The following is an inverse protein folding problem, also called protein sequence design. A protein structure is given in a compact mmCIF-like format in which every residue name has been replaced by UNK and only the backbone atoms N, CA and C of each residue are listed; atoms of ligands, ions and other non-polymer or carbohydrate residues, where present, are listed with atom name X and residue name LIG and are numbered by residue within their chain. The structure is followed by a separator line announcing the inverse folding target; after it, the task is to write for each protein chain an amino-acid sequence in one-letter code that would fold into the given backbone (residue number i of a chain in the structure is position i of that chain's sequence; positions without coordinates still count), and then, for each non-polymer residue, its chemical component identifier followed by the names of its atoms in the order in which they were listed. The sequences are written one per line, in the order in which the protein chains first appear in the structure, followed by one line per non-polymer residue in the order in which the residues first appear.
data_IF_110785404134
#
_entry.id   IF_110785404134
#
_cell.length_a   1.000
_cell.length_b   1.000
_cell.length_c   1.000
_cell.angle_alpha   90.00
_cell.angle_beta   90.00
_cell.angle_gamma   90.00
#
_symmetry.space_group_name_H-M   'P 1'
#
loop_
_entity.id
_entity.type
_entity.pdbx_description
1 polymer ?
#
# COMPACT_ATOMS: atom_id res chain seq x y z
N UNK A 1 -5.50 -1.16 15.35
CA UNK A 1 -6.40 -2.38 15.03
C UNK A 1 -7.99 -2.05 15.24
N UNK A 2 -8.47 -0.95 16.46
CA UNK A 2 -9.27 -1.10 16.90
C UNK A 2 -10.37 -0.54 15.86
N UNK A 3 -10.06 0.18 14.84
CA UNK A 3 -10.71 0.14 13.95
C UNK A 3 -11.01 -0.61 12.61
N UNK A 4 -10.01 -1.38 12.42
CA UNK A 4 -10.59 -2.33 11.69
C UNK A 4 -11.48 -3.65 12.03
N UNK A 5 -11.38 -3.65 13.43
CA UNK A 5 -12.25 -4.62 13.88
C UNK A 5 -13.78 -4.12 14.05
N UNK A 6 -14.00 -2.67 14.13
CA UNK A 6 -15.44 -1.83 14.26
C UNK A 6 -15.34 -1.99 13.09
N UNK A 7 -14.88 -1.85 12.00
CA UNK A 7 -15.05 -1.65 10.43
C UNK A 7 -15.51 -3.50 10.41
N UNK A 8 -14.97 -4.35 10.44
CA UNK A 8 -15.55 -5.43 10.15
C UNK A 8 -17.19 -5.81 10.98
N UNK A 9 -17.30 -5.39 11.86
CA UNK A 9 -18.25 -5.03 12.83
C UNK A 9 -19.62 -4.75 12.17
N UNK A 10 -19.53 -3.45 11.73
CA UNK A 10 -20.66 -2.83 10.63
C UNK A 10 -20.58 -3.61 9.59
N UNK A 11 -19.90 -4.08 8.88
CA UNK A 11 -19.92 -4.84 7.79
C UNK A 11 -20.96 -6.34 7.98
N UNK A 12 -21.02 -6.69 9.05
CA UNK A 12 -22.07 -8.28 9.92
C UNK A 12 -21.06 -9.43 10.00
N UNK A 13 -19.21 -8.47 9.82
CA UNK A 13 -17.95 -9.85 10.03
C UNK A 13 -18.02 -9.73 10.84
N UNK A 14 -17.42 -11.33 11.85
CA UNK A 14 -17.12 -11.73 13.31
C UNK A 14 -15.62 -11.49 12.98
N UNK A 15 -15.36 -10.01 14.15
CA UNK A 15 -13.66 -9.80 13.64
C UNK A 15 -12.71 -11.31 14.41
N UNK A 16 -13.40 -12.29 14.86
CA UNK A 16 -12.66 -13.19 15.08
C UNK A 16 -12.15 -14.20 14.15
N UNK A 17 -12.84 -14.27 12.58
CA UNK A 17 -12.45 -14.58 11.29
C UNK A 17 -10.81 -13.99 11.17
N UNK A 18 -10.56 -12.84 11.73
CA UNK A 18 -9.21 -12.90 11.45
C UNK A 18 -8.09 -13.35 11.80
N UNK A 19 -7.66 -13.81 13.41
CA UNK A 19 -7.59 -14.78 13.87
C UNK A 19 -5.94 -14.53 13.85
N UNK A 20 -5.42 -15.79 13.90
CA UNK A 20 -3.97 -15.95 13.02
C UNK A 20 -3.63 -15.61 12.11
N UNK A 21 -4.32 -15.34 11.10
CA UNK A 21 -4.04 -15.14 9.68
C UNK A 21 -4.11 -13.35 9.68
N UNK A 22 -4.17 -12.54 10.10
CA UNK A 22 -3.88 -11.28 10.37
C UNK A 22 -2.55 -10.76 11.25
N UNK A 23 -1.94 -10.53 10.98
CA UNK A 23 0.09 -9.82 11.45
C UNK A 23 -0.57 -8.41 11.17
N UNK A 24 -0.10 -7.30 12.14
CA UNK A 24 -0.28 -5.75 12.72
C UNK A 24 1.63 -5.38 12.39
N UNK A 25 1.92 -4.96 12.12
CA UNK A 25 3.66 -3.84 12.44
C UNK A 25 2.83 -2.60 12.77
N UNK A 26 3.38 -1.89 13.33
CA UNK A 26 3.42 -0.02 13.58
C UNK A 26 4.89 0.51 13.48
N UNK A 27 5.81 -0.37 12.87
CA UNK A 27 6.90 -0.06 12.88
C UNK A 27 8.01 1.23 12.75
N UNK A 28 7.93 2.30 13.12
CA UNK A 28 8.48 3.50 12.07
C UNK A 28 9.86 3.32 11.50
N UNK A 29 10.06 2.17 11.37
CA UNK A 29 11.79 1.38 10.66
C UNK A 29 11.14 1.40 9.45
N UNK A 30 10.20 1.36 8.53
CA UNK A 30 10.01 0.39 7.23
C UNK A 30 10.73 0.74 6.43
N UNK A 31 11.73 -0.49 5.90
CA UNK A 31 12.46 -0.24 4.39
C UNK A 31 12.27 -1.63 4.11
N UNK A 32 12.47 -1.68 2.57
CA UNK A 32 12.58 -3.18 2.33
C UNK A 32 12.81 -4.17 2.83
N UNK A 33 14.13 -4.31 3.48
CA UNK A 33 14.89 -4.91 4.09
C UNK A 33 14.09 -5.62 5.16
N UNK A 34 13.69 -4.38 6.08
CA UNK A 34 12.63 -4.65 7.23
C UNK A 34 11.59 -5.28 6.87
N UNK A 35 10.94 -4.87 5.57
CA UNK A 35 9.48 -5.58 5.36
C UNK A 35 9.93 -7.31 4.69
N UNK A 36 10.50 -7.44 3.91
CA UNK A 36 11.43 -8.81 3.69
C UNK A 36 11.34 -9.36 4.83
N UNK A 37 12.20 -9.36 5.75
CA UNK A 37 12.49 -10.34 6.99
C UNK A 37 11.40 -10.16 7.66
N UNK A 38 10.87 -9.59 7.84
CA UNK A 38 9.29 -9.82 8.33
C UNK A 38 8.41 -10.89 7.34
N UNK A 39 8.61 -11.08 6.09
CA UNK A 39 7.68 -11.95 5.32
C UNK A 39 8.43 -12.71 5.19
N UNK A 40 9.67 -13.11 5.70
CA UNK A 40 10.35 -14.48 5.00
C UNK A 40 9.72 -15.38 4.78
N UNK A 41 8.71 -15.56 5.83
CA UNK A 41 8.45 -16.69 6.15
C UNK A 41 6.69 -16.86 5.42
N UNK A 42 6.35 -15.65 5.10
CA UNK A 42 5.16 -15.76 4.39
C UNK A 42 4.57 -16.94 3.29
N UNK A 43 3.38 -17.73 3.58
CA UNK A 43 2.96 -18.46 2.80
C UNK A 43 2.55 -17.55 1.00
N UNK A 44 2.48 -18.00 -0.37
CA UNK A 44 2.15 -17.25 -1.47
C UNK A 44 0.51 -17.30 -1.37
N UNK A 45 0.24 -16.16 -1.81
CA UNK A 45 -0.76 -15.41 -1.81
C UNK A 45 -0.97 -14.64 -0.29
N UNK A 46 -0.35 -14.46 0.16
CA UNK A 46 -0.52 -13.17 0.98
C UNK A 46 -0.33 -11.85 0.99
N UNK A 47 -1.50 -11.24 1.49
CA UNK A 47 -1.75 -10.16 1.06
C UNK A 47 -1.28 -9.01 2.56
N UNK A 48 0.17 -8.33 1.90
CA UNK A 48 0.90 -7.19 2.55
C UNK A 48 0.32 -5.94 2.15
N UNK A 49 0.10 -5.07 3.53
CA UNK A 49 -0.59 -3.65 3.07
C UNK A 49 0.20 -2.75 3.37
N UNK A 50 1.14 -2.05 3.11
CA UNK A 50 1.90 -0.97 3.76
C UNK A 50 1.53 0.79 3.80
N UNK A 51 1.11 0.75 4.87
CA UNK A 51 0.41 2.21 5.13
C UNK A 51 1.57 3.42 5.65
N UNK A 52 1.69 4.11 4.81
CA UNK A 52 1.75 4.37 3.55
C UNK A 52 2.92 4.60 2.48
N UNK A 53 2.75 4.70 1.38
CA UNK A 53 4.18 4.77 0.63
C UNK A 53 5.16 5.86 1.04
N UNK A 54 4.58 7.09 1.04
CA UNK A 54 5.63 7.64 1.57
C UNK A 54 6.51 7.60 2.43
N UNK A 55 6.31 6.67 3.67
CA UNK A 55 7.07 6.33 4.57
C UNK A 55 8.18 5.86 4.10
N UNK A 56 8.61 5.26 3.15
CA UNK A 56 9.50 4.95 2.34
C UNK A 56 10.56 5.68 2.15
N UNK A 57 9.89 6.84 2.00
CA UNK A 57 10.76 7.75 1.57
C UNK A 57 11.29 9.40 2.67
N UNK A 58 11.35 8.60 3.35
CA UNK A 58 11.29 9.78 4.89
C UNK A 58 12.80 9.84 5.45
N UNK A 59 13.34 8.53 5.12
CA UNK A 59 14.85 8.44 5.86
C UNK A 59 15.86 8.64 4.74
N UNK A 60 16.53 9.50 4.72
CA UNK A 60 17.83 9.61 3.95
C UNK A 60 18.66 8.50 4.13
N UNK A 61 18.74 7.60 4.89
CA UNK A 61 19.82 6.61 4.69
C UNK A 61 18.97 5.32 3.90
N UNK A 62 17.86 5.70 3.46
CA UNK A 62 17.42 4.55 2.83
C UNK A 62 17.51 4.68 1.12
N UNK A 63 17.66 3.81 0.22
CA UNK A 63 17.87 3.84 -1.02
C UNK A 63 16.52 4.73 -1.81
N UNK A 64 16.96 5.31 -2.77
CA UNK A 64 15.19 6.22 -3.52
C UNK A 64 14.47 5.19 -4.09
N UNK A 65 13.20 5.80 -3.50
CA UNK A 65 12.19 5.57 -3.46
C UNK A 65 11.67 3.99 -4.73
N UNK A 66 11.95 4.36 -5.73
CA UNK A 66 12.01 3.50 -7.36
C UNK A 66 12.65 2.18 -7.05
N UNK A 67 13.86 2.26 -6.10
CA UNK A 67 14.79 1.27 -5.86
C UNK A 67 13.75 -0.03 -5.12
N UNK A 68 13.74 1.01 -3.63
CA UNK A 68 12.80 0.27 -2.76
C UNK A 68 11.45 -0.64 -3.47
N UNK A 69 11.13 0.48 -3.93
CA UNK A 69 9.12 0.04 -4.76
C UNK A 69 10.13 -1.54 -5.74
N UNK A 70 10.65 -1.47 -6.87
CA UNK A 70 11.27 -2.25 -7.40
C UNK A 70 11.92 -3.84 -6.35
N UNK A 71 12.71 -3.52 -5.58
CA UNK A 71 12.87 -4.47 -4.49
C UNK A 71 11.59 -5.13 -4.42
N UNK A 72 10.79 -4.59 -3.57
CA UNK A 72 9.48 -5.25 -2.66
C UNK A 72 8.87 -5.95 -4.60
N UNK A 73 8.56 -5.21 -5.24
CA UNK A 73 8.21 -5.86 -6.45
C UNK A 73 8.25 -7.28 -6.68
N UNK A 74 10.11 -6.84 -6.67
CA UNK A 74 10.58 -8.73 -7.18
C UNK A 74 10.84 -10.10 -6.06
N UNK A 75 10.75 -9.27 -5.28
CA UNK A 75 10.39 -10.07 -3.73
C UNK A 75 8.87 -10.73 -3.68
N UNK A 76 7.65 -9.75 -4.28
CA UNK A 76 6.70 -10.42 -4.51
C UNK A 76 6.54 -11.33 -5.13
N UNK A 77 6.89 -10.53 -6.39
CA UNK A 77 6.85 -11.84 -7.55
C UNK A 77 7.38 -13.14 -7.06
N UNK A 78 8.56 -13.25 -6.77
CA UNK A 78 9.47 -14.74 -6.21
C UNK A 78 8.43 -15.34 -5.47
N UNK A 79 8.19 -14.31 -4.03
CA UNK A 79 7.20 -15.13 -2.86
C UNK A 79 5.83 -15.71 -3.21
N UNK A 80 4.95 -15.14 -4.46
CA UNK A 80 3.66 -14.96 -4.89
C UNK A 80 2.56 -14.08 -3.90
N UNK A 81 3.25 -12.95 -3.47
CA UNK A 81 2.68 -12.13 -2.67
C UNK A 81 2.11 -11.11 -3.51
N UNK A 82 1.06 -10.70 -2.51
CA UNK A 82 0.31 -9.58 -3.22
C UNK A 82 0.76 -8.31 -2.17
N UNK A 83 1.60 -7.43 -2.65
CA UNK A 83 1.46 -6.03 -1.84
C UNK A 83 1.01 -4.89 -1.87
N UNK A 84 0.17 -4.18 -1.01
CA UNK A 84 -0.11 -3.12 -1.50
C UNK A 84 -0.12 -2.41 -0.76
N UNK A 85 -0.06 -0.76 -1.70
CA UNK A 85 0.80 0.06 -0.94
C UNK A 85 -0.56 1.24 -1.17
N UNK A 86 -0.74 2.05 0.35
CA UNK A 86 -1.63 3.28 -0.05
C UNK A 86 -1.00 4.18 0.23
N UNK A 87 -1.64 5.00 -0.47
CA UNK A 87 -0.79 6.37 -0.79
C UNK A 87 -1.90 7.87 -1.22
N UNK A 88 -1.04 8.51 -0.46
CA UNK A 88 -1.88 9.90 -0.31
C UNK A 88 -2.07 10.22 -1.65
N UNK A 89 -3.39 11.52 -1.71
CA UNK A 89 -3.32 12.12 -2.63
C UNK A 89 -2.79 13.88 -2.32
N UNK A 90 -2.41 14.20 -3.28
CA UNK A 90 -1.80 15.83 -3.07
C UNK A 90 -2.78 16.87 -2.58
N UNK A 91 -2.92 17.83 -2.26
CA UNK A 91 -3.75 18.73 -1.52
C UNK A 91 -4.29 19.48 -2.37
N UNK A 92 -3.61 19.58 -4.13
CA UNK A 92 -3.78 20.37 -5.13
C UNK A 92 -4.97 19.66 -5.68
N UNK A 93 -5.98 18.23 -5.27
CA UNK A 93 -6.76 17.57 -5.41
C UNK A 93 -7.82 18.09 -5.75
N UNK A 94 -8.63 18.33 -6.47
CA UNK A 94 -10.33 19.19 -6.33
C UNK A 94 -11.08 18.00 -6.87
N UNK A 95 -11.97 17.70 -5.45
CA UNK A 95 -12.62 16.32 -6.11
C UNK A 95 -14.12 17.58 -7.05
N UNK A 96 -14.32 18.44 -6.63
CA UNK A 96 -15.45 19.76 -7.54
C UNK A 96 -14.95 19.13 -9.00
N UNK A 97 -13.59 19.56 -9.51
CA UNK A 97 -13.37 19.72 -10.45
C UNK A 97 -13.13 17.89 -11.15
N UNK A 98 -13.09 17.11 -10.52
CA UNK A 98 -12.43 15.67 -10.57
C UNK A 98 -13.27 15.03 -9.44
N UNK A 99 -14.55 13.42 -10.22
CA UNK A 99 -14.78 12.94 -9.04
C UNK A 99 -13.93 12.04 -8.26
N UNK A 100 -12.88 11.65 -9.49
CA UNK A 100 -11.77 10.77 -8.56
C UNK A 100 -10.29 10.73 -9.02
N UNK A 101 -9.51 10.66 -7.82
CA UNK A 101 -8.01 11.33 -8.35
C UNK A 101 -7.76 10.58 -9.37
N UNK A 102 -6.38 10.93 -10.01
CA UNK A 102 -6.01 9.88 -11.01
C UNK A 102 -4.21 10.02 -10.34
N UNK A 103 -3.65 9.38 -11.39
CA UNK A 103 -1.92 9.07 -11.35
C UNK A 103 -1.10 10.46 -10.88
N UNK A 104 -1.62 11.98 -11.61
CA UNK A 104 -1.06 13.03 -11.58
C UNK A 104 -1.13 13.68 -10.04
N UNK A 105 -2.20 13.25 -9.06
CA UNK A 105 -2.79 13.98 -7.86
C UNK A 105 -1.98 12.96 -6.77
N UNK A 106 -1.29 11.48 -7.47
CA UNK A 106 -0.54 11.14 -6.06
C UNK A 106 0.82 11.69 -5.55
N UNK A 107 0.43 12.17 -4.07
CA UNK A 107 1.67 12.96 -3.12
C UNK A 107 3.22 12.15 -3.49
N UNK A 108 3.64 12.81 -4.44
CA UNK A 108 5.01 12.64 -4.41
C UNK A 108 6.36 13.24 -4.47
N UNK A 109 6.76 13.41 -3.43
CA UNK A 109 7.65 14.25 -3.35
C UNK A 109 9.39 14.34 -4.00
N UNK A 110 9.49 13.23 -4.00
CA UNK A 110 10.83 12.65 -4.82
C UNK A 110 9.91 11.88 -6.21
N UNK A 111 10.37 12.36 -6.85
CA UNK A 111 10.08 10.75 -8.61
C UNK A 111 10.01 9.28 -7.88
N UNK A 112 8.46 9.12 -8.95
CA UNK A 112 8.29 7.67 -8.95
C UNK A 112 7.60 7.40 -10.25
N UNK A 113 8.22 6.09 -10.72
CA UNK A 113 7.29 5.56 -11.93
C UNK A 113 6.30 4.73 -11.88
N UNK A 114 4.93 5.62 -11.83
CA UNK A 114 3.64 4.58 -11.29
C UNK A 114 3.36 3.57 -11.98
N UNK A 115 4.16 3.36 -13.16
CA UNK A 115 4.12 2.30 -14.01
C UNK A 115 4.56 1.08 -13.38
N UNK A 116 5.31 1.13 -12.03
CA UNK A 116 6.27 0.09 -11.88
C UNK A 116 4.99 -0.70 -10.77
N UNK A 117 3.75 -0.61 -10.65
CA UNK A 117 2.72 -0.82 -10.14
C UNK A 117 1.78 -1.75 -10.77
N UNK A 118 1.45 -3.02 -11.13
CA UNK A 118 0.53 -3.42 -11.73
C UNK A 118 -1.00 -2.85 -11.82
N UNK A 119 -1.35 -2.88 -10.85
CA UNK A 119 -2.66 -2.11 -10.60
C UNK A 119 -2.79 -0.68 -9.65
N UNK A 120 -3.75 0.25 -9.91
CA UNK A 120 -3.91 1.39 -9.45
C UNK A 120 -5.08 1.35 -9.11
N UNK A 121 -5.53 1.91 -7.80
CA UNK A 121 -7.27 2.13 -7.16
C UNK A 121 -7.56 3.08 -6.51
N UNK A 122 -8.16 4.19 -7.69
CA UNK A 122 -8.22 5.42 -6.97
C UNK A 122 -9.76 5.54 -5.86
N UNK A 123 -9.90 6.37 -5.03
CA UNK A 123 -11.30 6.11 -3.91
C UNK A 123 -11.24 7.62 -3.88
N UNK A 124 -12.81 8.12 -3.86
CA UNK A 124 -13.29 8.78 -3.07
C UNK A 124 -14.98 8.69 -3.16
N UNK A 125 -15.18 9.70 -2.33
CA UNK A 125 -16.70 9.39 -1.62
C UNK A 125 -17.34 8.20 -2.27
N UNK A 126 -16.74 7.02 -2.39
CA UNK A 126 -17.75 5.75 -2.44
C UNK A 126 -17.50 5.29 -4.28
N UNK A 127 -17.05 6.23 -4.46
CA UNK A 127 -15.84 6.17 -6.57
C UNK A 127 -15.20 5.43 -6.40
N UNK A 128 -15.09 4.46 -7.02
CA UNK A 128 -13.75 3.30 -7.04
C UNK A 128 -13.13 3.33 -8.31
N UNK A 129 -12.00 3.58 -8.71
CA UNK A 129 -11.14 3.27 -10.43
C UNK A 129 -10.14 2.43 -9.85
N UNK A 130 -10.10 1.36 -10.50
CA UNK A 130 -9.22 0.55 -10.62
C UNK A 130 -8.96 0.44 -12.03
N UNK A 131 -7.24 0.58 -12.44
CA UNK A 131 -6.45 0.23 -13.66
C UNK A 131 -5.35 -0.79 -13.75
N UNK A 132 -5.76 -1.13 -14.77
CA UNK A 132 -4.26 -2.38 -14.63
C UNK A 132 -3.42 -1.41 -15.45
N UNK A 133 -1.77 -1.67 -15.02
CA UNK A 133 -0.87 -1.52 -15.55
C UNK A 133 -0.89 -1.47 -17.46
N UNK A 134 -0.45 -0.96 -17.80
CA UNK A 134 -0.84 -0.71 -19.31
C UNK A 134 0.32 -0.70 -20.31
#
# INVERSE_FOLDING_TARGET
MDHLLNGLRTLGKDPSVIGERFGFDNSDAICPTYIIDQLASAASGTVVVIDYLQLLDQKRENPELAVQVRSLKAFARERGLIVVFIAQIDRSYDSAAKPVPGLADVRLPNPLDLSLFDWTCFLNNGAIQLNAAS
#
